data_IF_659034226714
#
_entry.id   IF_659034226714
#
_cell.length_a   1.000
_cell.length_b   1.000
_cell.length_c   1.000
_cell.angle_alpha   90.00
_cell.angle_beta   90.00
_cell.angle_gamma   90.00
#
_symmetry.space_group_name_H-M   'P 1'
#
loop_
_entity.id
_entity.type
_entity.pdbx_description
1 polymer ?
#
# COMPACT_ATOMS: atom_id res chain seq x y z
N UNK A 1 -17.84 5.34 13.25
CA UNK A 1 -16.51 5.94 13.34
C UNK A 1 -15.62 4.71 11.84
N UNK A 2 -16.13 5.38 10.60
CA UNK A 2 -14.97 4.35 9.86
C UNK A 2 -13.55 4.48 9.99
N UNK A 3 -12.86 3.60 10.66
CA UNK A 3 -11.46 3.09 10.48
C UNK A 3 -11.54 3.11 9.42
N UNK A 4 -10.02 3.15 9.44
CA UNK A 4 -8.84 3.42 8.16
C UNK A 4 -9.12 2.14 6.64
N UNK A 5 -9.56 0.70 7.28
CA UNK A 5 -9.89 -0.34 6.64
C UNK A 5 -10.98 0.00 5.67
N UNK A 6 -11.99 0.65 6.02
CA UNK A 6 -13.26 1.02 5.43
C UNK A 6 -12.79 1.78 4.35
N UNK A 7 -11.92 2.16 4.23
CA UNK A 7 -11.37 3.38 3.01
C UNK A 7 -10.23 2.65 2.14
N UNK A 8 -10.22 1.00 2.39
CA UNK A 8 -9.74 0.74 1.41
C UNK A 8 -9.90 -0.60 0.72
N UNK A 9 -10.04 -0.81 -0.24
CA UNK A 9 -11.12 -1.34 -1.04
C UNK A 9 -10.34 -2.90 -1.24
N UNK A 10 -10.15 -4.05 -0.84
CA UNK A 10 -9.50 -5.04 -1.04
C UNK A 10 -8.97 -5.27 -2.70
N UNK A 11 -10.04 -5.26 -3.75
CA UNK A 11 -9.85 -5.85 -4.66
C UNK A 11 -9.16 -4.35 -5.62
N UNK A 12 -8.92 -3.43 -5.16
CA UNK A 12 -8.63 -2.24 -5.79
C UNK A 12 -6.97 -1.99 -5.70
N UNK A 13 -6.50 -1.67 -6.89
CA UNK A 13 -5.00 -1.23 -6.79
C UNK A 13 -4.59 0.08 -6.61
N UNK A 14 -3.83 0.60 -5.86
CA UNK A 14 -3.60 1.57 -5.43
C UNK A 14 -1.81 2.41 -5.43
N UNK A 15 -1.77 3.59 -6.16
CA UNK A 15 -0.92 3.88 -6.74
C UNK A 15 0.05 4.10 -5.27
N UNK A 16 1.20 4.48 -5.44
CA UNK A 16 2.30 4.67 -4.09
C UNK A 16 2.22 5.46 -3.15
N UNK A 17 1.77 6.94 -3.97
CA UNK A 17 0.98 7.84 -3.20
C UNK A 17 0.08 7.83 -2.45
N UNK A 18 -1.15 6.87 -2.81
CA UNK A 18 -2.35 7.05 -2.22
C UNK A 18 -2.42 5.45 -1.05
N UNK A 19 -1.75 4.88 -1.57
CA UNK A 19 -1.35 4.33 -0.99
C UNK A 19 -0.43 4.45 0.27
N UNK A 20 0.82 4.87 0.18
CA UNK A 20 1.26 5.43 1.16
C UNK A 20 0.22 6.32 2.56
N UNK A 21 -0.05 7.34 1.81
CA UNK A 21 -1.30 8.22 2.37
C UNK A 21 -2.45 7.42 3.29
N UNK A 22 -2.88 6.68 2.64
CA UNK A 22 -3.63 5.48 3.56
C UNK A 22 -2.83 4.52 4.68
N UNK A 23 -1.83 3.84 4.23
CA UNK A 23 -1.09 3.50 5.30
C UNK A 23 -0.21 4.57 6.67
N UNK A 24 -0.36 5.90 6.31
CA UNK A 24 -0.13 6.71 7.21
C UNK A 24 1.46 6.96 7.39
N UNK A 25 2.16 6.24 6.08
CA UNK A 25 3.91 6.45 5.73
C UNK A 25 4.19 7.41 4.53
N UNK A 26 5.73 7.66 5.03
CA UNK A 26 5.57 8.13 3.25
C UNK A 26 6.16 7.64 1.99
N UNK A 27 5.91 8.25 0.79
CA UNK A 27 6.09 7.33 -0.09
C UNK A 27 7.54 6.82 -0.04
N UNK A 28 8.41 7.45 0.29
CA UNK A 28 10.17 6.81 0.40
C UNK A 28 10.29 5.50 1.29
N UNK A 29 9.37 5.68 2.70
CA UNK A 29 9.18 4.43 3.33
C UNK A 29 8.50 3.22 2.80
N UNK A 30 7.35 3.69 2.46
CA UNK A 30 6.55 2.41 1.47
C UNK A 30 6.90 1.96 0.10
N UNK A 31 8.10 2.73 0.00
CA UNK A 31 9.04 2.44 -1.32
C UNK A 31 10.10 1.13 -0.92
N UNK A 32 10.62 1.42 -0.18
CA UNK A 32 11.95 0.74 0.73
C UNK A 32 11.26 -0.18 1.41
N UNK A 33 10.24 -0.50 2.24
CA UNK A 33 9.38 -1.63 2.71
C UNK A 33 9.03 -2.70 1.61
N UNK A 34 8.54 -1.79 0.63
CA UNK A 34 8.00 -2.51 -0.53
C UNK A 34 9.70 -3.34 -1.15
N UNK A 35 10.54 -2.94 -1.32
CA UNK A 35 11.71 -3.48 -2.23
C UNK A 35 12.10 -4.84 -0.63
N UNK A 36 11.86 -4.37 0.16
CA UNK A 36 12.21 -5.56 1.55
C UNK A 36 11.66 -6.33 1.62
N UNK A 37 9.92 -6.91 0.88
CA UNK A 37 9.39 -7.57 0.85
C UNK A 37 8.17 -7.21 2.38
N UNK A 38 8.13 -6.05 2.46
CA UNK A 38 7.05 -6.33 3.59
C UNK A 38 6.10 -5.94 3.39
N UNK A 39 5.89 -5.72 1.68
CA UNK A 39 4.31 -5.64 1.17
C UNK A 39 4.45 -5.55 -0.13
N UNK A 40 4.05 -6.70 -1.18
CA UNK A 40 4.19 -7.27 -1.89
C UNK A 40 3.22 -6.00 -3.13
N UNK A 41 3.90 -5.66 -4.40
CA UNK A 41 3.78 -5.00 -4.92
C UNK A 41 3.60 -5.26 -6.88
N UNK A 42 2.81 -4.49 -7.45
CA UNK A 42 3.07 -4.84 -9.08
C UNK A 42 3.24 -3.52 -9.52
N UNK A 43 4.07 -3.02 -10.63
CA UNK A 43 4.72 -2.64 -11.81
C UNK A 43 3.81 -2.41 -12.98
N UNK A 44 3.37 -1.39 -12.84
CA UNK A 44 2.69 -1.15 -14.26
C UNK A 44 3.54 -0.75 -15.50
N UNK A 45 2.96 -0.99 -16.40
CA UNK A 45 3.72 -0.30 -18.21
C UNK A 45 4.55 0.48 -18.19
N UNK A 46 4.22 1.70 -17.13
CA UNK A 46 4.44 2.73 -17.42
C UNK A 46 5.82 3.10 -15.74
N UNK A 47 6.01 1.69 -15.59
CA UNK A 47 6.70 1.99 -14.10
C UNK A 47 6.62 2.22 -12.81
N UNK A 48 5.35 2.27 -12.62
CA UNK A 48 4.74 2.85 -11.56
C UNK A 48 4.12 1.87 -10.28
N UNK A 49 5.01 1.65 -9.36
CA UNK A 49 4.22 1.15 -8.37
C UNK A 49 2.79 0.91 -7.78
N UNK A 50 2.44 -0.37 -7.86
CA UNK A 50 0.50 -0.46 -6.94
C UNK A 50 0.63 -1.42 -6.46
N UNK A 51 -0.07 -1.36 -5.20
CA UNK A 51 -0.64 -1.94 -4.41
C UNK A 51 -1.85 -2.08 -4.15
N UNK A 52 -1.83 -3.77 -3.89
CA UNK A 52 -3.54 -4.21 -4.15
C UNK A 52 -4.34 -3.87 -2.48
N UNK A 53 -5.13 -3.75 -2.25
CA UNK A 53 -5.81 -3.26 -1.58
C UNK A 53 -5.78 -4.01 -0.28
N UNK A 54 -5.92 -5.35 -0.21
CA UNK A 54 -5.69 -6.37 0.59
C UNK A 54 -4.78 -6.43 1.18
N UNK A 55 -3.42 -6.13 0.24
CA UNK A 55 -1.70 -6.40 0.69
C UNK A 55 -1.76 -5.01 1.44
N UNK A 56 -2.15 -4.04 1.51
CA UNK A 56 -2.15 -2.82 2.09
C UNK A 56 -2.89 -2.56 3.28
N UNK A 57 -3.97 -3.31 3.50
CA UNK A 57 -4.39 -3.40 4.97
C UNK A 57 -3.28 -4.79 5.93
N UNK A 58 -3.12 -5.64 5.37
CA UNK A 58 -2.25 -6.66 5.91
C UNK A 58 -0.64 -6.01 6.41
N UNK A 59 -0.57 -5.13 5.24
CA UNK A 59 0.76 -4.38 5.88
C UNK A 59 0.48 -3.35 7.09
N UNK A 60 -0.36 -2.68 6.78
CA UNK A 60 -1.09 -2.10 7.87
C UNK A 60 -1.28 -2.67 9.34
N UNK A 61 -2.08 -3.49 9.67
CA UNK A 61 -2.01 -4.43 10.49
C UNK A 61 -0.87 -5.19 11.18
N UNK A 62 0.15 -5.46 10.16
CA UNK A 62 1.24 -6.42 10.94
C UNK A 62 2.43 -5.86 10.60
N UNK A 63 2.46 -4.55 9.99
CA UNK A 63 4.45 -4.41 9.88
C UNK A 63 4.49 -2.71 10.17
N UNK A 64 3.26 -1.71 10.53
CA UNK A 64 2.94 -0.75 11.05
C UNK A 64 2.82 -0.74 12.25
#
# INVERSE_FOLDING_TARGET
>A
MASIYDQIEPERRYRIGDAAKLAGVSTVTLRKDARQGYIPFTVSEKGRMKFLGKQLIHYINNVI
#
